data_IF_395349429334
#
_entry.id   IF_395349429334
#
_cell.length_a   1.000
_cell.length_b   1.000
_cell.length_c   1.000
_cell.angle_alpha   90.00
_cell.angle_beta   90.00
_cell.angle_gamma   90.00
#
_symmetry.space_group_name_H-M   'P 1'
#
loop_
_entity.id
_entity.type
_entity.pdbx_description
1 polymer ?
#
# COMPACT_ATOMS: atom_id res chain seq x y z
N UNK A 1 -18.56 -2.39 68.22
CA UNK A 1 -17.59 -2.12 68.08
C UNK A 1 -16.44 -3.09 67.04
N UNK A 2 -16.48 -3.09 65.78
CA UNK A 2 -15.82 -1.81 65.03
C UNK A 2 -14.65 -1.77 65.68
N UNK A 3 -13.42 -2.45 64.93
CA UNK A 3 -12.81 -1.69 63.79
C UNK A 3 -11.37 -2.08 63.38
N UNK A 4 -11.02 -2.62 62.49
CA UNK A 4 -9.39 -2.67 62.12
C UNK A 4 -9.31 -4.04 60.88
N UNK A 5 -9.34 -3.69 59.81
CA UNK A 5 -8.62 -4.99 58.85
C UNK A 5 -8.98 -4.38 57.15
N UNK A 6 -9.86 -2.78 56.89
CA UNK A 6 -10.14 -2.73 55.65
C UNK A 6 -9.84 -1.47 54.88
N UNK A 7 -8.54 -1.23 55.27
CA UNK A 7 -7.64 0.17 54.71
C UNK A 7 -6.67 -0.63 53.74
N UNK A 8 -5.89 -1.92 54.36
CA UNK A 8 -4.28 -2.06 53.45
C UNK A 8 -4.84 -2.99 52.10
N UNK A 9 -5.59 -3.57 51.76
CA UNK A 9 -5.80 -4.18 51.00
C UNK A 9 -6.46 -3.84 49.39
N UNK A 10 -6.48 -1.67 49.36
CA UNK A 10 -7.34 -1.34 48.65
C UNK A 10 -6.34 -0.79 47.45
N UNK A 11 -5.02 -0.95 48.26
CA UNK A 11 -3.59 -0.03 47.38
C UNK A 11 -3.25 -0.90 46.47
N UNK A 12 -3.20 -2.37 46.66
CA UNK A 12 -2.24 -3.51 45.95
C UNK A 12 -2.95 -3.51 44.27
N UNK A 13 -4.40 -3.23 44.20
CA UNK A 13 -4.94 -3.73 43.37
C UNK A 13 -4.99 -2.44 42.04
N UNK A 14 -4.02 -1.43 42.17
CA UNK A 14 -3.97 -0.14 41.45
C UNK A 14 -2.56 -0.48 40.60
N UNK A 15 -1.68 -1.66 40.69
CA UNK A 15 -0.42 -1.81 40.04
C UNK A 15 -0.40 -3.02 38.52
N UNK A 16 -1.42 -3.31 38.38
CA UNK A 16 -1.60 -4.25 37.39
C UNK A 16 -1.86 -4.00 35.56
N UNK A 17 -1.21 -2.70 35.73
CA UNK A 17 -1.23 -2.03 34.19
C UNK A 17 -0.36 -2.89 33.48
N UNK A 18 -1.50 -3.86 32.74
CA UNK A 18 -1.05 -4.87 31.44
C UNK A 18 0.15 -3.97 30.98
N UNK A 19 1.68 -4.12 31.33
CA UNK A 19 1.84 -4.02 29.71
C UNK A 19 2.37 -5.26 28.59
N UNK A 20 1.01 -4.71 27.66
CA UNK A 20 1.28 -4.72 26.29
C UNK A 20 2.85 -6.05 25.93
N UNK A 21 2.87 -6.78 25.54
CA UNK A 21 4.30 -7.65 25.40
C UNK A 21 4.89 -6.64 24.33
N UNK A 22 6.16 -5.79 24.39
CA UNK A 22 6.71 -5.00 23.69
C UNK A 22 6.76 -6.36 22.30
N UNK A 23 6.63 -6.21 21.02
CA UNK A 23 6.45 -6.73 19.94
C UNK A 23 8.02 -6.20 19.73
N UNK A 24 9.04 -7.40 20.02
CA UNK A 24 10.94 -7.11 19.82
C UNK A 24 10.42 -7.63 18.02
N UNK A 25 10.72 -6.19 16.97
CA UNK A 25 10.55 -6.42 15.71
C UNK A 25 11.86 -7.14 15.38
N UNK A 26 11.81 -8.44 15.19
CA UNK A 26 12.50 -9.26 14.54
C UNK A 26 13.55 -8.78 13.95
N UNK A 27 14.65 -8.51 13.07
CA UNK A 27 14.95 -8.53 11.97
C UNK A 27 14.96 -9.00 10.90
N UNK A 28 13.96 -8.13 9.55
CA UNK A 28 14.05 -9.35 8.21
C UNK A 28 15.09 -10.49 8.18
N UNK A 29 16.22 -9.37 8.12
CA UNK A 29 17.79 -10.15 8.16
C UNK A 29 17.60 -11.55 8.41
N UNK A 30 17.06 -12.24 9.77
CA UNK A 30 17.35 -13.38 9.86
C UNK A 30 16.39 -14.47 9.22
N UNK A 31 15.16 -13.89 8.92
CA UNK A 31 14.41 -14.92 7.88
C UNK A 31 15.39 -15.37 6.67
N UNK A 32 16.07 -14.40 6.14
CA UNK A 32 16.79 -14.72 4.89
C UNK A 32 18.35 -15.21 5.26
N UNK A 33 18.41 -15.76 6.41
CA UNK A 33 19.26 -16.93 7.15
C UNK A 33 19.21 -17.91 6.95
N UNK A 34 17.65 -18.47 6.79
CA UNK A 34 16.91 -19.64 6.96
C UNK A 34 17.27 -20.31 5.55
N UNK A 35 17.50 -19.92 4.75
CA UNK A 35 17.18 -19.92 3.34
C UNK A 35 18.31 -20.39 2.54
N UNK A 36 17.79 -21.61 1.36
CA UNK A 36 18.91 -22.19 1.08
C UNK A 36 20.00 -21.50 -0.50
N UNK A 37 20.92 -22.19 -0.53
CA UNK A 37 21.76 -21.63 -1.80
C UNK A 37 20.86 -21.48 -3.43
N UNK A 38 19.99 -22.03 -3.74
CA UNK A 38 19.10 -21.80 -4.58
C UNK A 38 18.01 -20.95 -4.22
N UNK A 39 17.23 -20.61 -3.56
CA UNK A 39 16.04 -19.89 -2.72
C UNK A 39 17.13 -18.29 -2.90
N UNK A 40 18.64 -18.20 -2.45
CA UNK A 40 19.13 -17.22 -2.35
C UNK A 40 19.15 -16.92 -4.06
N UNK A 41 19.81 -17.56 -4.79
CA UNK A 41 19.74 -16.98 -6.49
C UNK A 41 18.69 -16.11 -7.59
N UNK A 42 17.61 -17.23 -6.33
CA UNK A 42 16.03 -16.90 -7.14
C UNK A 42 15.48 -15.37 -6.53
N UNK A 43 16.01 -15.13 -5.16
CA UNK A 43 15.94 -14.12 -4.59
C UNK A 43 16.88 -13.10 -5.47
N UNK A 44 17.74 -13.04 -6.03
CA UNK A 44 18.31 -12.32 -6.78
C UNK A 44 17.98 -12.16 -8.15
N UNK A 45 17.23 -13.21 -8.80
CA UNK A 45 16.58 -13.27 -10.09
C UNK A 45 15.25 -12.31 -10.05
N UNK A 46 14.30 -12.45 -8.59
CA UNK A 46 12.82 -11.81 -8.51
C UNK A 46 13.38 -10.49 -8.25
N UNK A 47 14.79 -10.17 -7.15
CA UNK A 47 15.13 -8.25 -7.32
C UNK A 47 15.10 -7.40 -8.64
N UNK A 48 16.17 -8.33 -9.66
CA UNK A 48 16.46 -8.17 -10.57
C UNK A 48 15.13 -7.74 -11.06
N UNK A 49 14.79 -8.74 -11.50
CA UNK A 49 13.15 -8.75 -12.26
C UNK A 49 11.89 -7.50 -12.00
N UNK A 50 12.37 -7.60 -10.52
CA UNK A 50 11.13 -6.39 -10.12
C UNK A 50 11.86 -4.81 -10.39
N UNK A 51 13.14 -4.90 -10.63
CA UNK A 51 14.26 -3.53 -10.81
C UNK A 51 13.15 -3.09 -12.47
N UNK A 52 13.56 -4.39 -13.22
CA UNK A 52 13.16 -4.26 -14.63
C UNK A 52 11.64 -3.73 -14.56
N UNK A 53 10.70 -4.41 -14.16
CA UNK A 53 9.48 -4.03 -13.70
C UNK A 53 9.18 -3.02 -13.79
N UNK A 54 9.64 -2.34 -12.43
CA UNK A 54 9.30 -0.66 -12.17
C UNK A 54 10.39 0.30 -13.18
N UNK A 55 11.29 -0.10 -13.67
CA UNK A 55 11.29 0.61 -14.43
C UNK A 55 10.24 0.85 -16.10
N UNK A 56 10.22 -0.80 -16.51
CA UNK A 56 9.33 -0.33 -17.70
C UNK A 56 8.16 0.17 -17.38
N UNK A 57 7.33 0.43 -16.16
CA UNK A 57 6.10 0.84 -16.79
C UNK A 57 5.97 2.59 -16.65
N UNK A 58 7.36 3.63 -16.15
CA UNK A 58 7.16 4.94 -16.43
C UNK A 58 7.83 5.30 -17.90
N UNK A 59 8.14 4.49 -18.27
CA UNK A 59 8.76 4.16 -19.66
C UNK A 59 7.47 4.09 -20.71
N UNK A 60 6.67 3.64 -20.42
CA UNK A 60 5.41 3.72 -21.09
C UNK A 60 4.63 4.72 -21.47
N UNK A 61 4.96 6.04 -20.30
CA UNK A 61 4.19 7.27 -20.67
C UNK A 61 5.07 8.09 -21.13
N UNK A 62 6.48 7.66 -21.73
CA UNK A 62 7.34 8.68 -22.83
C UNK A 62 6.51 7.49 -24.24
N UNK A 63 6.67 6.17 -24.81
CA UNK A 63 5.75 6.18 -25.69
C UNK A 63 4.55 6.63 -25.91
N UNK A 64 3.81 7.32 -25.24
CA UNK A 64 2.36 7.69 -25.29
C UNK A 64 2.59 9.26 -25.52
N UNK A 65 3.77 9.84 -25.00
CA UNK A 65 3.70 11.14 -25.19
C UNK A 65 4.48 11.30 -26.97
N UNK A 66 4.88 10.18 -27.66
CA UNK A 66 5.67 9.73 -28.86
C UNK A 66 4.30 9.88 -30.08
N UNK A 67 3.18 8.85 -29.20
CA UNK A 67 1.98 8.69 -29.98
C UNK A 67 1.20 9.74 -29.47
N UNK A 68 1.32 10.67 -28.63
CA UNK A 68 0.54 12.33 -29.40
C UNK A 68 1.29 13.07 -30.02
N UNK A 69 2.36 13.25 -30.25
CA UNK A 69 3.57 13.66 -31.48
C UNK A 69 2.68 13.26 -33.04
N UNK A 70 2.81 11.87 -32.94
CA UNK A 70 1.98 11.11 -34.23
C UNK A 70 0.45 11.51 -34.69
N UNK A 71 -0.42 12.64 -33.84
CA UNK A 71 -1.49 12.65 -33.74
C UNK A 71 -1.61 13.96 -34.48
N UNK A 72 -0.12 14.82 -34.45
CA UNK A 72 -0.05 16.33 -34.76
C UNK A 72 -1.00 16.52 -36.01
N UNK A 73 -1.92 17.45 -36.67
CA UNK A 73 -2.25 17.57 -37.81
C UNK A 73 -1.32 18.21 -38.77
N UNK A 74 -0.41 18.47 -38.25
CA UNK A 74 1.00 18.86 -39.25
C UNK A 74 1.75 17.92 -39.78
N UNK A 75 1.46 16.42 -39.61
CA UNK A 75 2.44 15.77 -39.86
C UNK A 75 1.50 15.17 -41.32
N UNK A 76 2.74 14.25 -42.54
CA UNK A 76 2.15 14.36 -43.75
C UNK A 76 1.17 12.47 -43.18
N UNK A 77 0.39 12.11 -44.01
CA UNK A 77 -0.15 10.93 -43.72
C UNK A 77 0.82 9.71 -43.99
N UNK A 78 1.91 9.59 -44.91
CA UNK A 78 2.96 8.38 -45.10
C UNK A 78 3.86 8.42 -43.91
N UNK A 79 4.27 9.83 -43.53
CA UNK A 79 4.75 9.63 -42.11
C UNK A 79 4.14 9.16 -41.18
N UNK A 80 2.78 9.94 -40.66
CA UNK A 80 1.88 9.47 -39.61
C UNK A 80 2.07 7.62 -39.94
N UNK A 81 1.90 7.07 -40.83
CA UNK A 81 2.26 5.56 -40.93
C UNK A 81 2.88 4.63 -40.41
N UNK A 82 3.97 5.60 -41.02
CA UNK A 82 5.37 4.87 -40.44
C UNK A 82 5.66 4.82 -38.69
N UNK A 83 5.82 6.26 -38.68
CA UNK A 83 5.30 6.10 -36.84
C UNK A 83 4.93 5.61 -35.97
N UNK A 84 3.10 5.50 -36.31
CA UNK A 84 2.46 4.60 -35.95
C UNK A 84 2.53 2.83 -35.84
N UNK A 85 3.43 2.62 -36.89
CA UNK A 85 3.73 1.73 -37.28
C UNK A 85 4.97 0.98 -36.26
N UNK A 86 6.32 2.09 -36.02
CA UNK A 86 7.28 1.54 -35.29
C UNK A 86 6.72 1.72 -33.62
N UNK A 87 5.76 2.69 -33.47
CA UNK A 87 5.47 3.46 -32.03
C UNK A 87 4.30 1.82 -31.30
N UNK A 88 4.05 1.46 -32.14
CA UNK A 88 3.41 0.08 -32.00
C UNK A 88 3.67 -1.25 -31.97
N UNK A 89 5.30 -1.18 -33.21
CA UNK A 89 5.74 -2.09 -32.32
C UNK A 89 7.21 -1.97 -30.78
N UNK A 90 7.66 -0.76 -30.79
CA UNK A 90 7.77 -0.52 -29.33
C UNK A 90 6.82 -0.96 -28.17
N UNK A 91 5.56 -0.59 -28.25
CA UNK A 91 4.60 -0.85 -27.75
C UNK A 91 4.07 -2.27 -27.22
N UNK A 92 4.11 -2.99 -28.20
CA UNK A 92 4.26 -4.38 -28.22
C UNK A 92 5.42 -5.24 -27.18
N UNK A 93 6.84 -4.68 -27.61
CA UNK A 93 7.92 -5.08 -27.27
C UNK A 93 7.89 -4.57 -25.52
N UNK A 94 7.61 -3.79 -25.28
CA UNK A 94 7.16 -3.51 -23.99
C UNK A 94 6.26 -4.03 -23.22
N UNK A 95 4.91 -4.11 -23.48
CA UNK A 95 4.06 -5.13 -22.98
C UNK A 95 4.56 -6.18 -22.93
N UNK A 96 5.47 -7.25 -23.99
CA UNK A 96 5.29 -8.74 -23.34
C UNK A 96 6.56 -8.45 -22.76
N UNK A 97 7.85 -7.31 -22.69
CA UNK A 97 9.16 -7.36 -21.51
C UNK A 97 8.30 -7.00 -20.09
N UNK A 98 7.16 -5.76 -20.01
CA UNK A 98 6.92 -5.75 -18.45
C UNK A 98 5.59 -7.66 -18.30
N UNK A 99 5.22 -8.06 -19.17
CA UNK A 99 4.59 -9.32 -18.78
C UNK A 99 5.32 -10.12 -18.06
N UNK A 100 6.86 -10.62 -18.84
CA UNK A 100 7.43 -11.47 -18.81
C UNK A 100 8.38 -11.23 -17.64
N UNK A 101 8.93 -10.01 -17.19
CA UNK A 101 9.68 -9.71 -15.95
C UNK A 101 8.82 -9.68 -14.88
N UNK A 102 7.19 -9.11 -15.07
CA UNK A 102 6.42 -9.50 -14.04
C UNK A 102 6.00 -10.22 -13.63
N UNK A 103 6.16 -11.30 -14.78
CA UNK A 103 5.74 -12.81 -14.10
C UNK A 103 6.38 -13.33 -13.37
N UNK A 104 7.84 -13.29 -13.79
CA UNK A 104 9.21 -13.96 -13.12
C UNK A 104 9.18 -13.16 -11.54
N UNK A 105 9.51 -11.97 -11.30
CA UNK A 105 9.14 -10.96 -10.34
C UNK A 105 8.25 -11.67 -9.32
N UNK A 106 7.19 -12.24 -9.42
CA UNK A 106 5.86 -12.42 -8.98
C UNK A 106 5.81 -13.61 -8.41
N UNK A 107 6.58 -14.51 -9.23
CA UNK A 107 6.20 -15.81 -9.55
C UNK A 107 7.42 -16.53 -8.24
N UNK A 108 8.66 -15.89 -8.93
CA UNK A 108 10.12 -16.36 -8.10
C UNK A 108 9.61 -15.82 -6.11
N UNK A 109 9.60 -14.55 -6.11
CA UNK A 109 8.96 -13.83 -4.57
C UNK A 109 7.71 -14.56 -3.95
N UNK A 110 6.78 -15.55 -4.63
CA UNK A 110 5.76 -15.94 -4.12
C UNK A 110 6.18 -17.44 -3.69
N UNK A 111 7.52 -18.24 -4.76
CA UNK A 111 7.74 -19.32 -4.44
C UNK A 111 8.81 -19.41 -3.19
N UNK A 112 9.52 -18.49 -2.72
CA UNK A 112 10.25 -18.14 -1.68
C UNK A 112 9.84 -17.76 -0.42
N UNK A 113 8.83 -17.48 -0.53
CA UNK A 113 7.56 -17.15 0.48
C UNK A 113 7.20 -18.01 0.99
N UNK A 114 6.71 -19.33 -0.03
CA UNK A 114 6.42 -20.42 0.89
C UNK A 114 7.55 -21.34 0.98
N UNK A 115 8.52 -21.56 0.45
CA UNK A 115 9.85 -22.66 0.93
C UNK A 115 10.04 -21.87 2.51
N UNK A 116 10.31 -20.36 2.74
CA UNK A 116 10.62 -20.27 4.19
C UNK A 116 9.65 -20.54 5.00
N UNK A 117 8.11 -20.19 4.57
CA UNK A 117 7.00 -20.73 5.28
C UNK A 117 6.65 -21.82 6.24
N UNK A 118 7.29 -22.78 5.04
CA UNK A 118 7.52 -24.29 5.00
C UNK A 118 9.01 -24.75 6.09
N UNK A 119 9.54 -24.38 5.84
CA UNK A 119 10.96 -24.49 6.56
C UNK A 119 10.48 -24.17 8.35
N UNK A 120 10.23 -22.77 8.71
CA UNK A 120 9.71 -22.12 10.18
C UNK A 120 9.04 -23.19 10.30
N UNK A 121 7.70 -23.53 9.24
CA UNK A 121 6.67 -24.72 10.04
C UNK A 121 7.39 -25.54 10.83
N UNK A 122 7.98 -26.39 10.17
CA UNK A 122 8.49 -27.29 10.45
C UNK A 122 9.65 -27.17 11.88
N UNK A 123 10.36 -26.35 11.74
CA UNK A 123 11.24 -25.92 12.70
C UNK A 123 10.57 -25.53 13.93
N UNK A 124 9.28 -24.77 13.93
CA UNK A 124 8.13 -24.35 14.76
C UNK A 124 7.47 -25.60 15.53
N UNK A 125 7.07 -26.65 14.78
CA UNK A 125 6.63 -28.20 14.89
C UNK A 125 7.46 -28.70 16.16
N UNK A 126 8.47 -28.92 15.20
CA UNK A 126 9.73 -29.56 15.89
C UNK A 126 10.19 -29.06 17.07
N UNK A 127 10.61 -27.81 17.71
CA UNK A 127 10.68 -27.34 19.18
C UNK A 127 9.70 -26.95 19.79
N UNK A 128 8.58 -27.19 19.26
CA UNK A 128 7.38 -27.14 20.08
C UNK A 128 6.97 -28.86 20.56
N UNK A 129 7.27 -29.40 19.89
CA UNK A 129 7.51 -30.92 20.65
C UNK A 129 8.60 -31.05 21.49
N UNK A 130 9.58 -30.40 21.76
CA UNK A 130 10.45 -30.46 22.26
C UNK A 130 10.54 -29.44 23.98
N UNK A 131 9.61 -29.02 24.03
CA UNK A 131 9.11 -27.87 24.85
C UNK A 131 8.84 -28.94 26.52
N UNK A 132 9.63 -28.26 27.59
CA UNK A 132 8.75 -29.09 28.47
C UNK A 132 6.85 -29.28 28.72
N UNK A 133 7.00 -29.91 29.47
CA UNK A 133 5.32 -30.40 30.23
C UNK A 133 4.56 -29.16 30.59
N UNK A 134 5.39 -28.77 31.26
CA UNK A 134 5.12 -27.14 32.27
C UNK A 134 4.47 -25.83 31.25
N UNK A 135 5.77 -25.90 30.06
CA UNK A 135 5.01 -24.73 28.88
C UNK A 135 4.21 -25.10 28.27
N UNK A 136 3.72 -26.17 28.36
CA UNK A 136 2.33 -26.95 27.18
C UNK A 136 1.80 -27.31 27.60
N UNK A 137 1.45 -26.92 29.30
CA UNK A 137 0.01 -26.72 30.24
C UNK A 137 -0.24 -25.60 30.04
N UNK A 138 0.54 -24.33 30.18
CA UNK A 138 0.44 -22.85 29.76
C UNK A 138 -0.44 -22.72 28.58
N UNK A 139 -0.12 -23.48 27.41
CA UNK A 139 -0.68 -22.67 26.11
C UNK A 139 -1.98 -23.48 26.07
N UNK A 140 -3.16 -22.95 25.58
CA UNK A 140 -4.33 -23.71 25.08
C UNK A 140 -4.20 -24.46 23.42
N UNK A 141 -3.84 -25.75 24.11
CA UNK A 141 -3.61 -26.51 22.72
C UNK A 141 -4.64 -26.74 22.05
N UNK A 142 -6.07 -26.16 22.26
CA UNK A 142 -7.07 -26.61 21.39
C UNK A 142 -7.34 -25.36 20.29
N UNK A 143 -6.01 -24.12 20.25
CA UNK A 143 -6.22 -23.05 19.27
C UNK A 143 -4.89 -23.48 18.85
N UNK A 144 -4.04 -24.59 19.13
CA UNK A 144 -2.60 -23.84 18.14
C UNK A 144 -2.74 -24.53 16.63
N UNK A 145 -3.17 -25.47 16.13
CA UNK A 145 -3.59 -25.69 14.88
C UNK A 145 -3.72 -24.08 14.06
N UNK A 146 -4.96 -23.88 14.75
CA UNK A 146 -5.53 -22.72 13.82
C UNK A 146 -3.94 -21.57 13.60
N UNK A 147 -3.88 -21.23 14.80
CA UNK A 147 -2.55 -19.88 15.01
C UNK A 147 -1.70 -20.52 14.40
N UNK A 148 -1.00 -22.07 14.39
CA UNK A 148 0.12 -22.10 13.56
C UNK A 148 -0.57 -21.81 11.92
N UNK A 149 -1.15 -22.28 11.62
CA UNK A 149 -2.09 -22.09 9.97
C UNK A 149 -1.52 -20.02 9.75
N UNK A 150 -2.30 -19.76 10.46
CA UNK A 150 -3.17 -18.20 10.25
C UNK A 150 -1.14 -17.41 10.36
N UNK A 151 -0.73 -17.65 11.31
CA UNK A 151 0.18 -17.02 11.60
C UNK A 151 1.69 -17.17 10.62
N UNK A 152 1.97 -18.51 10.13
CA UNK A 152 2.81 -18.63 9.03
C UNK A 152 2.07 -18.28 7.59
N UNK A 153 0.85 -18.47 7.44
CA UNK A 153 0.11 -17.93 6.42
C UNK A 153 0.66 -16.33 6.17
N UNK A 154 0.19 -15.59 7.42
CA UNK A 154 0.44 -13.98 7.40
C UNK A 154 2.17 -13.95 6.93
N UNK A 155 2.94 -14.51 7.31
CA UNK A 155 4.54 -14.61 7.39
C UNK A 155 4.25 -15.12 5.84
N UNK A 156 3.89 -15.86 5.16
CA UNK A 156 4.51 -16.27 3.61
C UNK A 156 4.11 -14.78 3.03
N UNK A 157 2.70 -14.43 3.16
CA UNK A 157 2.32 -12.95 2.49
C UNK A 157 3.06 -12.09 2.70
N UNK A 158 3.44 -11.83 3.97
CA UNK A 158 4.36 -10.55 4.15
C UNK A 158 5.69 -10.56 3.21
N UNK A 159 6.00 -11.83 3.27
CA UNK A 159 7.74 -11.71 2.85
C UNK A 159 7.53 -11.61 1.16
N UNK A 160 6.19 -12.52 0.62
CA UNK A 160 6.38 -13.16 -0.62
C UNK A 160 5.76 -11.59 -1.30
N UNK A 161 4.50 -11.21 -0.90
CA UNK A 161 3.51 -9.83 -1.95
C UNK A 161 4.05 -8.46 -1.26
N UNK A 162 4.12 -8.57 0.29
CA UNK A 162 4.07 -6.81 0.48
C UNK A 162 5.66 -6.27 0.83
N UNK A 163 6.50 -7.86 1.20
CA UNK A 163 7.86 -6.58 0.39
C UNK A 163 8.59 -6.59 -0.82
N UNK A 164 8.16 -8.03 -2.39
CA UNK A 164 7.92 -7.49 -3.60
C UNK A 164 7.47 -6.20 -3.81
N UNK A 165 6.26 -6.01 -3.42
CA UNK A 165 5.88 -4.93 -3.63
C UNK A 165 6.53 -3.34 -3.24
N UNK A 166 6.64 -3.57 -2.06
CA UNK A 166 7.67 -2.91 -1.23
C UNK A 166 8.92 -2.28 -2.61
N UNK A 167 10.02 -3.18 -2.77
CA UNK A 167 10.62 -3.10 -3.53
C UNK A 167 10.37 -2.49 -5.21
N UNK A 168 9.60 -2.97 -5.56
CA UNK A 168 8.78 -2.53 -7.36
C UNK A 168 8.42 -1.07 -6.92
N UNK A 169 7.86 -0.80 -5.92
CA UNK A 169 7.23 0.43 -5.64
C UNK A 169 8.16 1.14 -5.01
N UNK A 170 8.79 1.07 -4.63
CA UNK A 170 10.03 2.28 -4.29
C UNK A 170 10.97 2.50 -5.54
N UNK A 171 11.44 1.35 -6.38
CA UNK A 171 12.16 1.54 -7.92
C UNK A 171 11.05 2.07 -8.79
N UNK A 172 9.93 1.53 -8.83
CA UNK A 172 8.94 2.40 -10.13
C UNK A 172 8.41 4.44 -9.57
N UNK A 173 9.28 4.31 -8.01
CA UNK A 173 8.72 5.20 -7.96
C UNK A 173 10.25 6.55 -8.32
N UNK A 174 11.15 5.73 -7.89
CA UNK A 174 12.32 6.76 -8.34
C UNK A 174 12.97 6.46 -10.00
N UNK A 175 11.95 5.66 -10.89
CA UNK A 175 12.39 5.48 -11.93
C UNK A 175 12.08 6.43 -12.32
N UNK A 176 9.84 6.61 -12.20
CA UNK A 176 9.27 7.68 -12.47
C UNK A 176 9.61 9.31 -12.30
N UNK A 177 9.96 9.50 -10.76
CA UNK A 177 10.56 10.63 -10.60
C UNK A 177 11.83 11.46 -11.96
N UNK A 178 12.26 10.03 -11.90
CA UNK A 178 13.90 10.42 -12.78
C UNK A 178 13.88 11.06 -14.40
N UNK A 179 12.76 9.81 -14.97
CA UNK A 179 11.95 9.87 -16.24
C UNK A 179 11.40 11.66 -16.24
N UNK A 180 10.54 12.01 -15.49
CA UNK A 180 9.77 13.37 -15.32
C UNK A 180 10.86 14.10 -15.06
N UNK A 181 11.95 14.24 -14.37
CA UNK A 181 13.22 15.34 -14.52
C UNK A 181 13.94 15.30 -15.55
N UNK A 182 13.97 14.34 -16.47
CA UNK A 182 14.65 14.20 -17.76
C UNK A 182 14.20 14.69 -19.00
N UNK A 183 12.73 14.08 -18.50
CA UNK A 183 11.54 14.83 -19.96
C UNK A 183 11.55 16.40 -19.63
N UNK A 184 11.85 16.80 -18.53
CA UNK A 184 11.04 18.61 -18.25
C UNK A 184 11.28 18.58 -16.94
N UNK A 185 12.50 19.27 -16.85
CA UNK A 185 12.74 19.37 -15.51
C UNK A 185 12.22 20.77 -14.82
N UNK A 186 11.83 22.14 -15.70
CA UNK A 186 10.64 23.00 -15.27
C UNK A 186 9.20 22.59 -14.80
N UNK A 187 8.76 21.56 -15.80
CA UNK A 187 7.38 21.40 -15.22
C UNK A 187 7.28 20.18 -14.21
N UNK A 188 8.58 19.42 -14.38
CA UNK A 188 8.49 18.34 -13.25
C UNK A 188 8.62 19.44 -11.63
N UNK A 189 9.26 20.33 -11.34
CA UNK A 189 9.81 21.15 -10.42
C UNK A 189 8.09 21.46 -10.15
N UNK A 190 7.99 22.34 -10.81
CA UNK A 190 6.31 23.10 -10.49
C UNK A 190 5.05 22.07 -9.96
N UNK A 191 4.88 20.49 -10.62
CA UNK A 191 4.38 19.52 -9.97
C UNK A 191 4.67 19.16 -8.65
N UNK A 192 6.58 18.88 -8.20
CA UNK A 192 6.46 18.66 -7.14
C UNK A 192 6.26 19.80 -6.35
N UNK A 193 6.12 20.91 -6.62
CA UNK A 193 6.25 21.91 -5.41
C UNK A 193 4.85 21.98 -5.07
N UNK A 194 3.70 21.23 -5.73
CA UNK A 194 2.19 21.21 -5.03
C UNK A 194 1.99 19.90 -4.29
N UNK A 195 2.73 18.71 -4.24
CA UNK A 195 2.77 17.62 -3.65
C UNK A 195 3.19 17.82 -2.17
N UNK A 196 3.94 18.69 -1.43
CA UNK A 196 3.85 18.81 0.02
C UNK A 196 2.44 19.00 -0.07
N UNK A 197 1.67 20.27 -0.38
CA UNK A 197 0.43 20.87 0.32
C UNK A 197 -0.66 19.66 0.30
N UNK A 198 -0.66 18.83 -1.12
CA UNK A 198 -1.66 17.31 -1.18
C UNK A 198 -0.86 16.38 0.38
N UNK A 199 -0.23 16.58 0.40
CA UNK A 199 0.81 15.51 1.51
C UNK A 199 0.36 15.82 3.12
N UNK A 200 0.18 17.10 3.25
CA UNK A 200 -0.22 17.67 4.62
C UNK A 200 -2.19 17.60 4.87
N UNK A 201 -2.34 17.54 3.60
CA UNK A 201 -4.17 17.42 3.36
C UNK A 201 -4.46 16.16 3.47
N UNK A 202 -3.56 14.80 3.16
CA UNK A 202 -3.81 13.72 4.09
C UNK A 202 -3.42 13.02 5.06
N UNK A 203 -1.84 13.69 5.41
CA UNK A 203 -1.65 13.42 6.65
C UNK A 203 -2.87 14.13 7.65
N UNK A 204 -3.11 15.15 7.90
CA UNK A 204 -4.42 15.91 8.93
C UNK A 204 -5.29 14.72 8.62
N UNK A 205 -6.05 14.50 7.57
CA UNK A 205 -7.34 14.03 7.42
C UNK A 205 -7.17 12.65 7.57
N UNK A 206 -6.00 11.86 7.52
CA UNK A 206 -5.22 10.32 8.03
C UNK A 206 -5.35 10.40 9.45
N UNK A 207 -4.99 11.51 10.45
CA UNK A 207 -4.94 11.75 11.97
C UNK A 207 -6.01 11.75 12.14
N UNK A 208 -6.95 12.06 11.63
CA UNK A 208 -8.92 11.99 12.13
C UNK A 208 -9.11 10.52 11.69
N UNK A 209 -9.18 9.43 10.57
CA UNK A 209 -9.62 8.76 10.80
C UNK A 209 -8.56 8.03 11.80
N UNK A 210 -7.49 7.77 11.87
CA UNK A 210 -6.57 7.40 12.50
C UNK A 210 -7.43 6.93 13.78
N UNK A 211 -7.80 8.02 14.14
CA UNK A 211 -8.14 8.52 15.88
C UNK A 211 -9.87 7.51 15.92
N UNK A 212 -9.76 7.95 15.01
CA UNK A 212 -11.70 7.39 14.62
C UNK A 212 -11.78 5.89 15.25
N UNK A 213 -10.95 4.94 14.01
CA UNK A 213 -10.57 3.67 13.93
C UNK A 213 -10.16 3.20 14.81
N UNK A 214 -8.90 3.83 15.95
CA UNK A 214 -8.73 3.78 17.23
C UNK A 214 -10.15 3.81 18.45
N UNK A 215 -10.78 4.59 18.36
CA UNK A 215 -12.06 4.61 18.93
C UNK A 215 -13.24 3.67 18.76
N UNK A 216 -13.40 3.31 17.67
CA UNK A 216 -13.74 2.10 17.08
C UNK A 216 -13.25 0.85 17.70
N UNK A 217 -12.09 0.50 17.49
CA UNK A 217 -11.70 -0.80 17.96
C UNK A 217 -11.58 -1.19 18.98
N UNK A 218 -11.64 0.09 20.18
CA UNK A 218 -10.94 -0.17 21.65
C UNK A 218 -12.52 -0.12 22.29
N UNK A 219 -13.75 -0.17 21.56
CA UNK A 219 -14.88 0.05 22.23
C UNK A 219 -15.46 -1.95 21.92
N UNK A 220 -15.08 -1.91 20.37
CA UNK A 220 -15.36 -3.41 20.10
C UNK A 220 -14.40 -4.48 20.82
N UNK A 221 -12.92 -3.91 21.40
CA UNK A 221 -12.07 -4.49 22.30
C UNK A 221 -13.12 -4.87 23.69
N UNK A 222 -13.80 -3.52 24.01
CA UNK A 222 -14.59 -3.69 25.48
C UNK A 222 -15.63 -4.56 25.14
N UNK A 223 -16.17 -4.47 24.22
CA UNK A 223 -17.77 -5.54 23.95
C UNK A 223 -16.97 -6.75 23.77
N UNK A 224 -16.30 -7.20 23.18
CA UNK A 224 -15.87 -8.38 22.82
C UNK A 224 -15.07 -9.02 24.34
N UNK A 225 -14.20 -8.90 25.37
CA UNK A 225 -13.68 -9.02 26.40
C UNK A 225 -15.04 -9.13 27.41
N UNK A 226 -15.90 -8.44 27.44
CA UNK A 226 -17.46 -8.49 28.18
C UNK A 226 -18.11 -9.67 28.27
N UNK A 227 -18.40 -9.77 26.69
CA UNK A 227 -18.57 -11.12 26.07
C UNK A 227 -18.06 -12.34 26.48
N UNK A 228 -16.86 -12.06 26.26
CA UNK A 228 -15.93 -13.71 26.25
C UNK A 228 -15.93 -13.99 28.41
N UNK A 229 -16.22 -12.78 29.47
CA UNK A 229 -16.56 -13.03 30.68
C UNK A 229 -17.86 -13.91 30.87
N UNK A 230 -18.25 -13.62 29.99
CA UNK A 230 -19.73 -13.96 30.22
C UNK A 230 -19.94 -15.45 29.60
N UNK A 231 -19.49 -15.65 28.48
CA UNK A 231 -19.62 -17.18 27.96
C UNK A 231 -18.27 -17.90 28.78
N UNK A 232 -17.66 -17.56 29.11
CA UNK A 232 -16.33 -18.26 30.02
C UNK A 232 -17.35 -18.58 31.26
N UNK A 233 -18.13 -17.85 31.72
CA UNK A 233 -19.42 -18.01 33.12
C UNK A 233 -20.39 -18.16 32.79
N UNK A 234 -20.69 -19.20 31.48
CA UNK A 234 -22.19 -19.17 31.33
C UNK A 234 -23.01 -20.34 31.92
N UNK A 235 -21.80 -20.89 32.49
CA UNK A 235 -22.85 -22.16 33.52
C UNK A 235 -22.85 -21.34 35.02
N UNK A 236 -22.62 -20.29 35.46
CA UNK A 236 -22.81 -19.30 36.46
C UNK A 236 -23.90 -18.40 36.10
N UNK A 237 -24.14 -17.54 35.16
CA UNK A 237 -25.33 -16.97 34.37
C UNK A 237 -26.53 -17.74 34.60
N UNK A 238 -26.58 -19.20 34.04
CA UNK A 238 -27.82 -19.79 33.85
C UNK A 238 -27.76 -20.34 35.33
N UNK A 239 -26.92 -20.90 36.25
CA UNK A 239 -27.63 -21.32 37.64
C UNK A 239 -28.31 -19.85 38.50
N UNK A 240 -27.83 -18.64 38.35
CA UNK A 240 -28.85 -17.71 39.16
C UNK A 240 -29.33 -16.60 37.79
N UNK A 241 -30.11 -17.51 36.65
CA UNK A 241 -31.16 -17.43 35.66
C UNK A 241 -30.85 -15.54 35.45
N UNK A 242 -29.73 -15.28 35.24
CA UNK A 242 -29.39 -13.84 34.77
C UNK A 242 -29.24 -13.23 33.29
N UNK A 243 -29.78 -14.69 32.25
CA UNK A 243 -29.82 -14.37 30.84
C UNK A 243 -30.10 -12.62 30.18
N UNK A 244 -31.57 -12.43 30.71
CA UNK A 244 -31.71 -11.25 30.50
C UNK A 244 -30.60 -10.36 30.89
N UNK A 245 -30.66 -10.39 31.99
CA UNK A 245 -29.69 -8.91 32.47
C UNK A 245 -28.49 -8.57 31.48
N UNK A 246 -27.75 -10.04 31.18
CA UNK A 246 -26.38 -10.19 30.51
C UNK A 246 -27.20 -9.60 29.40
N UNK A 247 -27.97 -10.04 28.37
CA UNK A 247 -28.27 -9.88 27.24
C UNK A 247 -28.61 -8.02 27.40
N UNK A 248 -29.03 -7.32 28.18
CA UNK A 248 -29.25 -6.29 28.32
C UNK A 248 -28.25 -5.36 28.57
N UNK A 249 -27.00 -6.47 28.71
CA UNK A 249 -25.64 -4.86 29.18
C UNK A 249 -24.65 -5.30 27.93
N UNK A 250 -24.99 -6.57 27.25
CA UNK A 250 -24.47 -6.68 25.68
C UNK A 250 -25.04 -5.28 24.48
N UNK A 251 -26.65 -5.25 24.67
CA UNK A 251 -27.03 -4.20 23.78
C UNK A 251 -26.68 -2.66 24.06
N UNK A 252 -26.47 -2.77 25.40
CA UNK A 252 -26.09 -1.39 25.58
C UNK A 252 -24.87 -1.29 24.74
N UNK A 253 -23.76 -2.35 24.97
CA UNK A 253 -22.09 -2.05 24.73
C UNK A 253 -22.30 -2.27 23.30
N UNK A 254 -22.85 -2.83 22.47
CA UNK A 254 -23.52 -3.29 21.39
C UNK A 254 -23.68 -1.80 20.12
N UNK A 255 -24.89 -0.82 21.44
CA UNK A 255 -25.40 0.57 21.04
C UNK A 255 -24.40 1.47 20.67
N UNK A 256 -23.21 1.57 22.01
CA UNK A 256 -22.07 2.26 22.30
C UNK A 256 -21.22 2.02 20.86
N UNK A 257 -20.60 0.39 20.50
CA UNK A 257 -19.95 -0.27 19.51
C UNK A 257 -20.24 0.34 17.95
N UNK A 258 -21.89 0.23 18.14
CA UNK A 258 -22.47 0.75 16.76
C UNK A 258 -22.40 1.89 16.29
N UNK A 259 -22.75 3.00 17.63
CA UNK A 259 -22.51 4.11 17.11
C UNK A 259 -21.02 4.58 17.01
N UNK A 260 -20.02 4.64 17.98
CA UNK A 260 -18.63 4.57 17.29
C UNK A 260 -18.04 3.91 15.94
N UNK A 261 -18.95 2.76 15.47
CA UNK A 261 -18.30 2.40 14.48
C UNK A 261 -18.68 2.96 13.35
N UNK A 262 -20.24 4.03 13.42
CA UNK A 262 -20.49 4.87 12.15
C UNK A 262 -19.94 5.65 11.99
N UNK A 263 -19.48 6.51 13.39
CA UNK A 263 -18.67 7.39 13.09
C UNK A 263 -17.51 7.62 12.17
N UNK A 264 -16.72 6.43 12.87
CA UNK A 264 -15.53 5.90 12.74
C UNK A 264 -15.58 5.64 10.78
N UNK A 265 -16.52 4.73 10.35
CA UNK A 265 -16.89 4.65 8.63
C UNK A 265 -17.20 6.54 8.07
N UNK A 266 -17.94 7.01 9.00
CA UNK A 266 -18.62 8.17 7.99
C UNK A 266 -16.19 9.20 7.85
N UNK A 267 -15.74 9.47 8.54
CA UNK A 267 -14.46 9.76 9.12
C UNK A 267 -14.04 9.00 7.81
N UNK A 268 -13.80 7.49 7.39
CA UNK A 268 -13.07 7.40 6.54
C UNK A 268 -14.06 7.09 5.08
N UNK A 269 -14.84 7.39 5.03
CA UNK A 269 -15.48 7.74 3.76
C UNK A 269 -15.44 8.99 3.25
N UNK A 270 -15.17 10.24 4.16
CA UNK A 270 -15.26 11.35 3.82
C UNK A 270 -13.33 11.49 3.51
N UNK A 271 -12.62 10.73 4.06
CA UNK A 271 -10.82 10.60 3.97
C UNK A 271 -11.06 10.00 2.38
N UNK A 272 -11.31 9.14 1.83
CA UNK A 272 -11.49 8.61 0.36
C UNK A 272 -12.07 9.67 -0.57
N UNK A 273 -12.94 10.26 -0.13
CA UNK A 273 -13.75 11.52 -1.25
C UNK A 273 -12.94 12.45 -1.00
N UNK A 274 -12.12 12.97 0.01
CA UNK A 274 -11.83 14.17 -0.32
C UNK A 274 -10.15 13.59 -0.98
N UNK A 275 -9.08 12.25 -0.97
CA UNK A 275 -8.37 11.55 -1.46
C UNK A 275 -8.69 11.36 -3.39
N UNK A 276 -9.79 11.19 -3.01
CA UNK A 276 -9.91 11.35 -4.39
C UNK A 276 -10.19 12.48 -4.97
N UNK A 277 -10.85 13.60 -4.38
CA UNK A 277 -10.92 15.01 -4.80
C UNK A 277 -9.49 15.58 -5.21
N UNK A 278 -8.84 15.42 -4.26
CA UNK A 278 -7.25 16.19 -4.29
C UNK A 278 -6.71 15.38 -5.74
N UNK A 279 -6.70 13.92 -5.70
CA UNK A 279 -6.12 13.33 -7.37
C UNK A 279 -6.66 14.09 -8.18
N UNK A 280 -7.95 14.07 -8.20
CA UNK A 280 -8.84 14.65 -9.40
C UNK A 280 -8.04 16.15 -9.26
N UNK A 281 -8.46 16.90 -8.77
CA UNK A 281 -8.11 18.32 -8.77
C UNK A 281 -6.71 18.41 -8.89
N UNK A 282 -5.38 17.44 -8.17
CA UNK A 282 -4.24 17.48 -9.48
C UNK A 282 -3.78 17.19 -10.63
N UNK A 283 -4.82 16.27 -11.45
CA UNK A 283 -4.85 16.24 -13.11
C UNK A 283 -5.17 16.91 -13.44
N UNK A 284 -6.22 17.77 -12.94
CA UNK A 284 -6.64 19.52 -13.81
C UNK A 284 -6.55 19.98 -13.70
N UNK A 285 -5.25 20.67 -12.46
CA UNK A 285 -4.29 21.34 -12.38
C UNK A 285 -3.16 21.11 -13.29
N UNK A 286 -2.53 19.96 -13.56
CA UNK A 286 -1.36 19.64 -14.22
C UNK A 286 -1.69 19.81 -16.09
N UNK A 287 -3.10 19.34 -15.93
CA UNK A 287 -3.24 19.70 -17.51
C UNK A 287 -3.60 21.16 -18.00
N UNK A 288 -4.17 21.74 -16.63
CA UNK A 288 -4.20 23.41 -16.88
C UNK A 288 -2.97 24.38 -17.50
N UNK A 289 -1.91 23.46 -16.33
CA UNK A 289 -0.55 23.65 -16.36
C UNK A 289 0.14 23.82 -17.54
N UNK A 290 -0.24 22.54 -18.28
CA UNK A 290 0.47 21.77 -19.22
C UNK A 290 -0.22 22.61 -20.57
N UNK A 291 -1.40 23.09 -20.68
CA UNK A 291 -2.23 24.04 -21.64
C UNK A 291 -0.84 25.13 -21.81
N UNK A 292 -0.87 25.72 -20.75
CA UNK A 292 -0.16 27.38 -20.44
C UNK A 292 1.07 27.30 -21.27
N UNK A 293 1.66 26.29 -21.24
CA UNK A 293 3.22 25.27 -21.30
C UNK A 293 3.23 25.21 -22.96
N UNK A 294 2.23 24.96 -23.32
CA UNK A 294 2.06 24.28 -25.30
C UNK A 294 1.91 25.88 -25.55
N UNK A 295 0.80 27.08 -25.03
CA UNK A 295 0.70 27.89 -25.74
C UNK A 295 1.75 28.87 -25.89
N UNK A 296 3.03 29.19 -24.21
CA UNK A 296 3.91 29.81 -24.56
C UNK A 296 4.94 29.21 -25.09
N UNK A 297 4.66 28.09 -25.73
CA UNK A 297 5.92 27.62 -26.95
C UNK A 297 7.27 27.65 -26.29
N UNK A 298 7.26 26.99 -24.37
CA UNK A 298 8.56 26.88 -24.09
C UNK A 298 9.26 25.78 -24.51
N UNK A 299 10.31 25.69 -25.10
CA UNK A 299 11.03 24.72 -25.61
C UNK A 299 11.71 24.15 -24.26
N UNK A 300 11.35 22.66 -24.18
CA UNK A 300 12.67 22.13 -22.89
C UNK A 300 13.75 21.84 -23.67
N UNK A 301 15.04 22.43 -22.98
CA UNK A 301 16.32 22.16 -23.37
C UNK A 301 16.61 20.87 -23.05
N UNK A 302 16.24 20.16 -22.33
CA UNK A 302 16.40 18.78 -22.11
C UNK A 302 16.11 17.52 -23.06
N UNK A 303 14.58 17.58 -23.57
CA UNK A 303 14.67 16.97 -25.06
C UNK A 303 15.21 17.54 -26.39
N UNK A 304 16.03 17.34 -27.30
CA UNK A 304 15.99 17.39 -28.19
C UNK A 304 15.11 17.61 -29.23
N UNK A 305 13.12 16.91 -28.66
CA UNK A 305 12.12 17.19 -29.21
C UNK A 305 11.53 18.26 -29.87
N UNK A 306 12.05 19.66 -29.51
CA UNK A 306 11.53 20.33 -29.95
C UNK A 306 11.98 21.10 -31.27
N UNK A 307 12.25 20.49 -32.12
CA UNK A 307 12.03 21.28 -33.49
C UNK A 307 10.34 20.98 -33.82
N UNK A 308 9.53 20.70 -33.54
CA UNK A 308 8.41 21.03 -34.23
C UNK A 308 7.40 22.22 -34.31
N UNK A 309 7.79 23.31 -33.02
CA UNK A 309 7.05 24.09 -33.27
C UNK A 309 7.79 25.44 -34.18
N UNK A 310 8.90 24.94 -34.39
CA UNK A 310 9.59 26.09 -35.96
C UNK A 310 9.52 25.51 -36.94
N UNK A 311 8.39 23.92 -37.37
CA UNK A 311 7.86 23.69 -38.50
C UNK A 311 6.46 24.45 -38.56
N UNK A 312 5.87 24.13 -37.59
CA UNK A 312 4.68 24.47 -37.40
C UNK A 312 4.23 26.59 -37.69
N UNK A 313 5.09 26.89 -37.19
CA UNK A 313 5.51 28.23 -37.48
C UNK A 313 5.67 28.81 -39.23
N UNK A 314 6.32 28.41 -39.38
CA UNK A 314 7.02 27.71 -41.28
C UNK A 314 6.05 27.67 -41.92
N UNK A 315 4.80 26.65 -41.75
CA UNK A 315 3.60 26.15 -42.50
C UNK A 315 2.30 27.30 -42.16
N UNK A 316 2.52 28.18 -41.00
CA UNK A 316 1.62 29.30 -40.79
C UNK A 316 1.94 30.30 -41.27
N UNK A 317 3.07 30.84 -41.57
CA UNK A 317 3.63 31.85 -42.40
C UNK A 317 3.76 31.81 -43.87
N UNK A 318 3.89 30.55 -44.30
CA UNK A 318 3.39 30.00 -45.89
C UNK A 318 1.68 30.36 -45.94
N UNK A 319 0.93 30.07 -45.36
CA UNK A 319 -0.06 30.21 -45.78
C UNK A 319 -1.18 31.00 -45.43
N UNK A 320 -0.44 32.37 -44.38
CA UNK A 320 -0.36 33.83 -44.31
C UNK A 320 0.47 34.46 -45.59
N UNK A 321 1.05 34.32 -46.09
CA UNK A 321 1.71 34.85 -47.58
C UNK A 321 1.04 34.12 -48.75
N UNK A 322 0.41 33.16 -48.95
CA UNK A 322 -0.64 33.07 -49.89
C UNK A 322 -2.03 33.81 -49.48
N UNK A 323 -2.22 34.11 -48.66
CA UNK A 323 -3.28 34.45 -48.36
C UNK A 323 -3.44 36.01 -48.95
N UNK A 324 -2.67 36.51 -48.86
CA UNK A 324 -2.32 37.89 -49.51
C UNK A 324 -1.46 38.28 -51.02
N UNK A 325 -2.11 37.66 -51.74
CA UNK A 325 -1.96 37.81 -53.34
C UNK A 325 -3.44 37.56 -53.68
#
# INVERSE_FOLDING_TARGET
MTRQTSSDNTESLKSAKSEEPRVESLPLRKFYSYTNKKDKIMIIIGTLAAVATGILLPCFALIIGDLGEAFLPSNEPDYKRRLLKEISGQMALLAVGTWIAGYIYYAFWQHIAENISYDLRLRYLKALLQQEVEFLEQIKIQTLPSQIGENFTQISESIGQKLSSIIFGIVNLLSAIAIAFISGCDLAAIFFSVFPAMFIIMVVFGMFVKRASYNKIKALEQMTTKTDETLQGIKVVLSFAQEEKEIEQFREMAEITKNKSIKAEYWTAAFIGILKFVIFGFYSLNLWIATIYIDEQRINPNTARADITSRYNKGQHFIRKQRCK
#
